data_IF_392456478757
#
_entry.id   IF_392456478757
#
_cell.length_a   1.000
_cell.length_b   1.000
_cell.length_c   1.000
_cell.angle_alpha   90.00
_cell.angle_beta   90.00
_cell.angle_gamma   90.00
#
_symmetry.space_group_name_H-M   'P 1'
#
loop_
_entity.id
_entity.type
_entity.pdbx_description
1 polymer ?
#
# COMPACT_ATOMS: atom_id res chain seq x y z
N UNK A 1 0.00 5.39 30.64
CA UNK A 1 -1.35 5.62 30.49
C UNK A 1 -2.15 4.99 29.36
N UNK A 2 -2.87 4.39 29.05
CA UNK A 2 -3.99 3.44 27.28
C UNK A 2 -4.43 4.79 27.20
N UNK A 3 -3.74 5.53 25.71
CA UNK A 3 -4.67 5.95 25.49
C UNK A 3 -5.60 5.58 24.33
N UNK A 4 -6.89 5.71 24.49
CA UNK A 4 -8.15 5.18 23.59
C UNK A 4 -8.18 5.89 22.70
N UNK A 5 -8.42 5.86 21.14
CA UNK A 5 -8.13 6.26 20.11
C UNK A 5 -9.15 5.88 19.33
N UNK A 6 -10.45 6.71 19.37
CA UNK A 6 -11.80 6.49 18.14
C UNK A 6 -11.37 6.41 17.15
N UNK A 7 -10.95 5.10 16.35
CA UNK A 7 -11.35 4.83 14.87
C UNK A 7 -12.38 5.14 14.36
N UNK A 8 -13.33 6.19 13.66
CA UNK A 8 -14.19 6.62 12.98
C UNK A 8 -13.70 6.46 11.96
N UNK A 9 -14.15 5.32 10.73
CA UNK A 9 -13.56 5.30 9.64
C UNK A 9 -14.26 6.70 8.62
N UNK A 10 -13.47 7.93 8.19
CA UNK A 10 -14.36 8.69 7.61
C UNK A 10 -14.97 8.11 6.66
N UNK A 11 -16.00 8.24 5.71
CA UNK A 11 -16.07 8.06 4.19
C UNK A 11 -15.30 8.45 3.48
N UNK A 12 -14.79 8.16 2.80
CA UNK A 12 -14.05 8.17 1.33
C UNK A 12 -14.92 8.20 0.18
N UNK A 13 -15.25 9.99 0.06
CA UNK A 13 -15.97 9.85 -1.45
C UNK A 13 -15.07 9.96 -2.21
N UNK A 14 -15.55 8.72 -3.07
CA UNK A 14 -14.40 8.59 -3.80
C UNK A 14 -14.88 9.46 -5.62
N UNK A 15 -14.13 10.60 -5.86
CA UNK A 15 -14.49 11.45 -7.36
C UNK A 15 -14.31 9.55 -8.65
N UNK A 16 -15.48 10.01 -9.34
CA UNK A 16 -15.39 9.24 -10.70
C UNK A 16 -15.91 10.31 -11.37
N UNK A 17 -15.27 9.41 -12.76
CA UNK A 17 -15.24 10.15 -14.16
C UNK A 17 -16.42 9.38 -14.73
N UNK A 18 -17.48 10.23 -15.45
CA UNK A 18 -18.57 9.09 -16.22
C UNK A 18 -18.56 9.53 -17.48
N UNK A 19 -17.15 10.88 -17.52
CA UNK A 19 -17.10 10.70 -19.17
C UNK A 19 -15.57 11.12 -19.92
N UNK A 20 -15.40 10.11 -20.96
CA UNK A 20 -14.16 10.48 -21.42
C UNK A 20 -14.01 10.72 -22.67
N UNK A 21 -13.57 11.69 -23.12
CA UNK A 21 -13.35 12.56 -24.78
C UNK A 21 -14.72 12.14 -25.19
N UNK A 22 -15.86 12.32 -24.83
CA UNK A 22 -17.17 11.63 -25.33
C UNK A 22 -17.59 10.81 -25.33
N UNK A 23 -16.81 9.77 -24.54
CA UNK A 23 -17.07 7.96 -24.32
C UNK A 23 -17.45 7.89 -23.05
N UNK A 24 -19.22 7.76 -22.81
CA UNK A 24 -19.65 7.22 -21.63
C UNK A 24 -18.92 5.80 -21.09
N UNK A 25 -18.77 6.08 -19.79
CA UNK A 25 -18.03 5.03 -19.30
C UNK A 25 -19.03 4.58 -18.45
N UNK A 26 -20.05 5.05 -18.46
CA UNK A 26 -21.29 3.88 -17.54
C UNK A 26 -21.24 4.65 -16.01
N UNK A 27 -20.43 3.03 -15.48
CA UNK A 27 -20.15 3.23 -13.82
C UNK A 27 -19.69 4.29 -13.30
N UNK A 28 -18.81 5.09 -14.49
CA UNK A 28 -17.98 6.11 -14.58
C UNK A 28 -15.98 5.33 -13.88
N UNK A 29 -15.34 5.65 -14.52
CA UNK A 29 -13.86 5.73 -13.60
C UNK A 29 -13.88 6.52 -12.86
N UNK A 30 -12.90 5.94 -12.11
CA UNK A 30 -11.68 6.38 -10.68
C UNK A 30 -10.91 7.39 -11.64
N UNK A 31 -11.19 8.55 -11.14
CA UNK A 31 -10.49 9.89 -12.14
C UNK A 31 -8.62 9.56 -11.17
N UNK A 32 -8.48 9.32 -10.25
CA UNK A 32 -7.00 8.55 -9.96
C UNK A 32 -6.37 7.51 -11.55
N UNK A 33 -7.58 6.67 -11.77
CA UNK A 33 -7.29 5.39 -12.44
C UNK A 33 -6.81 6.51 -14.12
N UNK A 34 -7.34 7.37 -14.47
CA UNK A 34 -7.33 8.00 -15.54
C UNK A 34 -6.24 8.93 -15.63
N UNK A 35 -5.85 9.83 -14.82
CA UNK A 35 -4.31 10.22 -14.21
C UNK A 35 -3.19 9.39 -14.18
N UNK A 36 -3.45 8.35 -14.04
CA UNK A 36 -2.23 6.60 -13.76
C UNK A 36 -2.37 6.38 -15.47
N UNK A 37 -3.37 5.72 -16.14
CA UNK A 37 -3.58 5.96 -17.65
C UNK A 37 -2.98 6.94 -18.11
N UNK A 38 -3.40 8.27 -18.32
CA UNK A 38 -2.58 9.27 -18.94
C UNK A 38 -1.02 9.05 -18.58
N UNK A 39 -0.76 9.28 -17.54
CA UNK A 39 0.99 9.24 -17.35
C UNK A 39 1.42 8.03 -17.78
N UNK A 40 0.68 6.69 -18.08
CA UNK A 40 1.36 5.88 -18.33
C UNK A 40 1.73 5.54 -19.97
N UNK A 41 0.41 6.16 -20.73
CA UNK A 41 0.37 6.67 -21.87
C UNK A 41 2.13 7.70 -22.82
N UNK A 42 1.78 8.33 -21.93
CA UNK A 42 3.23 9.89 -22.12
C UNK A 42 4.78 9.09 -21.80
N UNK A 43 4.30 8.24 -21.01
CA UNK A 43 5.68 7.47 -20.60
C UNK A 43 6.10 6.14 -21.65
N UNK A 44 5.32 5.91 -21.69
CA UNK A 44 5.13 4.79 -23.02
C UNK A 44 5.41 5.13 -24.21
N UNK A 45 5.02 6.64 -24.77
CA UNK A 45 5.14 7.36 -26.33
C UNK A 45 6.68 7.86 -26.00
N UNK A 46 6.88 8.53 -25.05
CA UNK A 46 8.23 9.30 -24.75
C UNK A 46 9.24 8.32 -24.66
N UNK A 47 9.28 6.85 -24.71
CA UNK A 47 10.02 5.54 -24.78
C UNK A 47 9.67 4.98 -26.17
N UNK A 48 8.73 5.10 -26.68
CA UNK A 48 8.38 4.51 -28.12
C UNK A 48 9.13 5.35 -29.52
N UNK A 49 8.97 6.51 -29.45
CA UNK A 49 9.09 7.87 -29.76
C UNK A 49 10.87 7.72 -30.40
N UNK A 50 11.62 7.74 -30.02
CA UNK A 50 13.18 7.70 -30.34
C UNK A 50 13.58 6.31 -31.03
N UNK A 51 12.77 5.44 -31.44
CA UNK A 51 13.01 4.01 -31.66
C UNK A 51 12.08 3.78 -32.79
N UNK A 52 10.63 4.02 -32.63
CA UNK A 52 9.52 3.84 -34.20
C UNK A 52 9.31 5.23 -34.68
N UNK A 53 9.50 6.54 -34.18
CA UNK A 53 8.96 7.24 -34.56
C UNK A 53 7.21 7.44 -34.12
N UNK A 54 6.53 8.89 -35.30
CA UNK A 54 5.31 9.17 -34.82
C UNK A 54 4.74 7.64 -35.17
N UNK A 55 3.70 7.43 -34.45
CA UNK A 55 2.50 6.61 -34.97
C UNK A 55 1.98 6.47 -36.29
N UNK A 56 2.24 5.54 -37.03
CA UNK A 56 1.59 5.34 -38.58
C UNK A 56 0.78 4.06 -38.28
N UNK A 57 -0.11 3.93 -38.96
CA UNK A 57 -1.85 3.03 -39.00
C UNK A 57 -1.23 1.76 -38.93
N UNK A 58 -0.38 0.50 -39.03
CA UNK A 58 0.00 -0.54 -38.70
C UNK A 58 0.87 -0.35 -36.96
N UNK A 59 1.57 0.62 -36.17
CA UNK A 59 1.59 0.85 -34.83
C UNK A 59 1.23 1.44 -34.08
N UNK A 60 -0.88 1.87 -34.89
CA UNK A 60 -0.97 1.76 -33.54
C UNK A 60 -1.63 1.46 -32.26
N UNK A 61 -1.77 0.43 -32.99
CA UNK A 61 -1.89 -0.90 -31.85
C UNK A 61 -0.70 -1.20 -30.81
N UNK A 62 0.02 -0.83 -30.66
CA UNK A 62 1.73 -1.15 -30.05
C UNK A 62 1.95 0.20 -29.19
N UNK A 63 1.29 1.56 -29.91
CA UNK A 63 1.07 2.82 -29.00
C UNK A 63 0.48 2.76 -27.79
N UNK A 64 -1.07 1.90 -28.25
CA UNK A 64 -2.49 1.44 -27.10
C UNK A 64 -2.55 0.92 -26.48
N UNK A 65 -2.40 -0.38 -26.86
CA UNK A 65 -2.52 -2.10 -26.30
C UNK A 65 -1.90 -1.59 -24.90
N UNK A 66 -0.47 -1.87 -25.12
CA UNK A 66 0.37 -2.16 -24.03
C UNK A 66 -0.10 -1.03 -22.94
N UNK A 67 0.20 0.18 -23.22
CA UNK A 67 -0.35 0.96 -21.68
C UNK A 67 -1.63 0.59 -21.20
N UNK A 68 -2.18 0.68 -22.30
CA UNK A 68 -3.65 0.45 -21.98
C UNK A 68 -3.96 -1.01 -20.63
N UNK A 69 -3.16 -2.01 -21.07
CA UNK A 69 -3.04 -3.30 -20.41
C UNK A 69 -2.27 -2.91 -19.07
N UNK A 70 -1.88 -2.13 -19.30
CA UNK A 70 -0.84 -1.96 -17.94
C UNK A 70 -1.67 -1.28 -16.99
N UNK A 71 -2.30 -0.48 -17.33
CA UNK A 71 -3.07 0.55 -16.55
C UNK A 71 -4.35 -0.41 -16.00
N UNK A 72 -5.16 -1.14 -16.75
CA UNK A 72 -5.90 -1.87 -17.03
C UNK A 72 -5.35 -2.97 -15.47
N UNK A 73 -4.51 -3.53 -15.54
CA UNK A 73 -3.85 -4.87 -14.48
C UNK A 73 -3.15 -3.79 -13.45
N UNK A 74 -2.65 -2.48 -13.36
CA UNK A 74 -2.23 -1.95 -12.14
C UNK A 74 -3.30 -1.34 -11.29
N UNK A 75 -4.06 -1.31 -11.63
CA UNK A 75 -5.30 -0.88 -10.86
C UNK A 75 -6.39 -1.81 -10.27
N UNK A 76 -5.81 -3.42 -10.99
CA UNK A 76 -6.85 -4.53 -9.82
C UNK A 76 -6.34 -4.28 -8.18
N UNK A 77 -7.21 -4.89 -7.33
CA UNK A 77 -6.72 -4.99 -6.29
C UNK A 77 -5.37 -6.07 -5.85
N UNK A 78 -4.71 -5.77 -5.04
CA UNK A 78 -3.38 -6.62 -4.87
C UNK A 78 -4.01 -7.92 -3.71
N UNK A 79 -2.85 -8.33 -4.54
CA UNK A 79 -3.13 -10.30 -3.72
C UNK A 79 -2.94 -10.10 -1.79
N UNK A 80 -2.67 -9.33 -1.85
CA UNK A 80 -2.15 -9.47 -0.18
C UNK A 80 -3.16 -8.31 0.61
N UNK A 81 -3.33 -7.71 -0.03
CA UNK A 81 -4.46 -6.31 0.69
C UNK A 81 -5.12 -5.77 -0.47
N UNK A 82 -6.48 -5.99 -0.22
CA UNK A 82 -7.68 -5.71 -0.74
C UNK A 82 -7.55 -3.91 -1.26
N UNK A 83 -7.09 -3.04 -0.41
CA UNK A 83 -7.32 -2.20 -0.07
C UNK A 83 -6.51 -1.33 -0.82
N UNK A 84 -4.85 -2.38 -1.30
CA UNK A 84 -3.76 -1.69 -1.90
C UNK A 84 -4.67 -2.01 -3.77
N UNK A 85 -3.69 -0.65 -4.69
CA UNK A 85 -3.33 -1.02 -5.84
C UNK A 85 -2.66 -1.65 -6.31
N UNK A 86 -2.60 -2.83 -7.37
CA UNK A 86 -1.35 -3.50 -7.66
C UNK A 86 -0.15 -2.72 -8.13
N UNK A 87 -0.34 -1.29 -8.69
CA UNK A 87 0.47 -0.39 -9.40
C UNK A 87 1.21 0.43 -7.85
N UNK A 88 0.73 0.57 -6.58
CA UNK A 88 1.74 0.82 -5.50
C UNK A 88 2.55 -0.80 -4.89
N UNK A 89 2.16 -1.86 -5.43
CA UNK A 89 2.93 -3.10 -5.44
C UNK A 89 4.28 -2.69 -6.22
N UNK A 90 3.78 -2.29 -7.55
CA UNK A 90 4.54 -2.33 -8.46
C UNK A 90 5.98 -0.89 -8.41
N UNK A 91 5.09 0.02 -7.82
CA UNK A 91 6.49 1.22 -7.68
C UNK A 91 7.01 0.72 -6.09
N UNK A 92 6.51 0.03 -5.63
CA UNK A 92 7.33 -0.48 -4.18
C UNK A 92 8.78 -1.30 -4.78
N UNK A 93 8.07 -2.42 -5.39
CA UNK A 93 8.34 -3.13 -6.34
C UNK A 93 10.20 -2.40 -7.23
N UNK A 94 9.47 -1.55 -8.17
CA UNK A 94 10.66 -0.85 -8.57
C UNK A 94 11.45 0.02 -8.13
N UNK A 95 11.10 0.69 -7.11
CA UNK A 95 11.88 1.08 -5.56
C UNK A 95 12.69 0.35 -5.34
N UNK A 96 12.21 -1.04 -4.73
CA UNK A 96 13.42 -1.43 -3.77
C UNK A 96 14.05 -1.99 -5.33
N UNK A 97 13.97 -2.36 -6.03
CA UNK A 97 14.89 -2.96 -7.34
C UNK A 97 16.15 -1.31 -7.25
N UNK A 98 15.46 -0.27 -7.61
CA UNK A 98 16.64 1.18 -7.99
C UNK A 98 17.10 1.70 -6.31
N UNK A 99 16.23 1.17 -5.87
CA UNK A 99 17.13 2.54 -4.34
C UNK A 99 17.79 0.94 -3.11
N UNK A 100 18.55 1.17 -3.12
CA UNK A 100 19.56 0.04 -2.22
C UNK A 100 18.75 -0.13 -1.09
N UNK A 101 17.97 -1.13 -0.55
CA UNK A 101 17.47 -1.23 0.71
C UNK A 101 18.17 -0.98 1.71
N UNK A 102 17.99 -0.45 3.03
CA UNK A 102 18.42 -0.24 4.16
C UNK A 102 18.51 -1.01 4.67
N UNK A 103 19.48 -2.17 5.28
CA UNK A 103 18.98 -3.31 6.11
C UNK A 103 19.19 -2.56 7.53
N UNK A 104 17.84 -3.54 8.27
CA UNK A 104 17.75 -3.19 9.37
C UNK A 104 18.58 -3.64 10.49
N UNK A 105 19.59 -3.18 10.77
CA UNK A 105 20.91 -3.49 11.79
C UNK A 105 20.50 -3.56 13.02
N UNK A 106 20.59 -4.40 13.93
CA UNK A 106 20.34 -4.11 15.67
C UNK A 106 19.07 -3.27 15.66
N UNK A 107 18.24 -3.54 15.26
CA UNK A 107 16.34 -2.99 15.56
C UNK A 107 16.19 -1.58 14.97
N UNK A 108 17.34 -1.13 13.93
CA UNK A 108 17.74 0.56 13.58
C UNK A 108 19.19 1.23 15.02
N UNK A 109 19.71 0.52 15.47
CA UNK A 109 20.03 1.41 16.85
C UNK A 109 21.14 2.21 15.99
N UNK A 110 21.57 1.76 14.41
CA UNK A 110 22.87 2.64 13.98
C UNK A 110 22.20 2.67 12.33
N UNK A 111 23.03 3.89 11.49
CA UNK A 111 23.00 4.11 10.30
C UNK A 111 23.52 3.04 9.84
N UNK A 112 23.22 2.14 8.64
CA UNK A 112 23.88 1.22 7.79
C UNK A 112 24.71 2.30 6.80
N UNK A 113 25.80 1.28 6.79
CA UNK A 113 27.09 1.62 6.21
C UNK A 113 26.79 1.57 4.70
N UNK A 114 27.49 1.64 3.82
CA UNK A 114 27.66 1.83 2.47
C UNK A 114 27.88 0.16 1.81
N UNK A 115 28.87 -0.50 2.33
CA UNK A 115 29.03 -2.23 2.18
C UNK A 115 27.51 -3.19 2.91
N UNK A 116 26.81 -2.50 3.95
CA UNK A 116 25.83 -3.31 4.30
C UNK A 116 24.44 -3.65 3.47
N UNK A 117 24.65 -2.68 2.76
CA UNK A 117 23.83 -2.32 1.66
C UNK A 117 23.32 -3.79 0.59
N UNK A 118 22.70 -4.34 0.42
CA UNK A 118 22.71 -5.89 -0.52
C UNK A 118 22.53 -5.23 -1.90
N UNK A 119 23.49 -5.60 -2.61
CA UNK A 119 23.52 -5.12 -3.86
C UNK A 119 22.05 -6.05 -4.79
N UNK A 120 21.85 -5.30 -5.94
CA UNK A 120 20.43 -5.98 -6.52
C UNK A 120 20.95 -7.38 -6.45
N UNK A 121 21.67 -8.06 -7.37
CA UNK A 121 21.67 -9.35 -7.59
C UNK A 121 21.67 -10.32 -6.27
N UNK A 122 22.35 -9.86 -5.26
CA UNK A 122 21.65 -10.09 -3.68
C UNK A 122 19.99 -10.74 -3.78
N UNK A 123 19.60 -9.25 -3.56
CA UNK A 123 18.19 -8.57 -3.24
C UNK A 123 17.19 -9.97 -4.38
N UNK A 124 17.60 -10.31 -5.86
CA UNK A 124 16.71 -10.96 -6.07
C UNK A 124 17.46 -12.54 -5.72
N UNK A 125 18.27 -12.86 -5.56
CA UNK A 125 18.81 -14.16 -4.94
C UNK A 125 18.02 -14.43 -3.68
N UNK A 126 18.07 -13.79 -2.28
CA UNK A 126 17.17 -13.83 -1.68
C UNK A 126 15.87 -14.17 -1.59
N UNK A 127 15.31 -13.21 -2.48
CA UNK A 127 13.86 -13.00 -2.55
C UNK A 127 13.69 -14.35 -3.46
N UNK A 128 14.46 -15.32 -4.08
CA UNK A 128 13.88 -16.57 -4.92
C UNK A 128 13.89 -17.59 -3.45
N UNK A 129 15.09 -17.28 -2.72
CA UNK A 129 15.42 -17.92 -1.29
C UNK A 129 14.06 -17.95 -0.84
N UNK A 130 13.60 -16.65 -0.98
CA UNK A 130 12.31 -16.43 0.61
C UNK A 130 10.70 -16.96 -0.17
N UNK A 131 10.63 -17.20 -1.63
CA UNK A 131 9.33 -17.94 -2.22
C UNK A 131 9.53 -18.93 -2.03
N UNK A 132 10.99 -19.90 -2.10
CA UNK A 132 10.88 -21.27 -2.08
C UNK A 132 10.83 -21.38 -0.71
N UNK A 133 11.01 -20.83 0.23
CA UNK A 133 10.84 -21.47 1.62
C UNK A 133 9.72 -20.92 2.08
N UNK A 134 8.56 -19.78 1.73
CA UNK A 134 7.31 -19.94 1.66
C UNK A 134 6.98 -21.12 0.81
N UNK A 135 7.08 -21.42 -0.25
CA UNK A 135 6.68 -22.95 -0.72
C UNK A 135 6.59 -23.79 -0.12
N UNK A 136 7.69 -24.00 0.77
CA UNK A 136 7.86 -24.86 1.69
C UNK A 136 7.17 -24.57 3.41
N UNK A 137 6.69 -23.52 3.53
CA UNK A 137 6.53 -23.92 4.87
C UNK A 137 5.23 -22.39 4.86
N UNK A 138 3.94 -22.75 4.38
CA UNK A 138 3.41 -21.62 4.66
C UNK A 138 3.45 -20.77 5.80
N UNK A 139 3.98 -19.67 6.04
CA UNK A 139 3.78 -18.94 7.39
C UNK A 139 2.96 -18.21 8.23
N UNK A 140 2.52 -18.99 9.60
CA UNK A 140 1.37 -18.96 10.40
C UNK A 140 0.19 -18.28 10.34
N UNK A 141 1.04 -16.84 9.76
CA UNK A 141 0.17 -15.69 9.37
C UNK A 141 -0.69 -15.56 7.84
N UNK A 142 -0.13 -16.16 7.22
CA UNK A 142 -0.23 -16.86 5.70
C UNK A 142 -1.13 -18.10 5.63
N UNK A 143 -1.30 -18.95 6.57
CA UNK A 143 -2.35 -19.78 6.77
C UNK A 143 -3.74 -19.71 7.01
N UNK A 144 -4.43 -19.70 5.56
CA UNK A 144 -6.37 -19.47 5.90
C UNK A 144 -6.40 -20.16 7.11
N UNK A 145 -6.78 -20.16 8.23
CA UNK A 145 -7.31 -20.71 9.05
C UNK A 145 -8.76 -20.92 8.78
N UNK A 146 -8.61 -22.11 8.18
CA UNK A 146 -9.97 -22.64 8.50
C UNK A 146 -9.88 -23.35 9.51
N UNK A 147 -10.28 -22.41 10.79
CA UNK A 147 -11.08 -22.53 11.98
C UNK A 147 -11.87 -23.32 11.64
N UNK A 148 -12.42 -24.96 11.57
CA UNK A 148 -12.67 -25.88 11.80
C UNK A 148 -13.10 -25.09 13.74
N UNK A 149 -13.70 -24.52 14.05
CA UNK A 149 -14.09 -24.00 15.79
C UNK A 149 -14.43 -25.34 16.39
N UNK A 150 -13.67 -25.94 16.67
CA UNK A 150 -13.70 -26.47 17.92
C UNK A 150 -14.41 -26.06 18.84
N UNK A 151 -16.03 -26.26 19.23
CA UNK A 151 -16.58 -25.61 19.50
C UNK A 151 -16.03 -25.48 21.51
N UNK A 152 -15.05 -26.28 21.89
CA UNK A 152 -14.85 -26.55 22.73
C UNK A 152 -13.52 -26.28 22.85
N UNK A 153 -12.51 -25.67 22.25
CA UNK A 153 -11.69 -24.74 22.72
C UNK A 153 -11.63 -23.47 22.89
N UNK A 154 -12.04 -23.88 24.32
CA UNK A 154 -12.00 -22.01 26.02
C UNK A 154 -10.74 -21.33 25.31
N UNK A 155 -11.42 -20.28 24.36
CA UNK A 155 -10.24 -19.10 24.64
C UNK A 155 -10.25 -19.06 26.07
N UNK A 156 -8.53 -18.74 26.69
CA UNK A 156 -8.34 -18.69 27.80
C UNK A 156 -9.23 -17.62 28.84
N UNK A 157 -8.97 -17.93 29.89
CA UNK A 157 -10.16 -17.48 31.28
C UNK A 157 -10.59 -16.20 30.91
N UNK A 158 -11.48 -15.91 31.18
CA UNK A 158 -12.43 -14.92 30.96
C UNK A 158 -11.66 -13.59 31.47
N UNK A 159 -11.33 -12.86 29.97
CA UNK A 159 -11.06 -11.67 30.94
C UNK A 159 -12.32 -10.36 30.97
N UNK A 160 -12.24 -10.03 32.02
CA UNK A 160 -13.56 -9.01 32.79
C UNK A 160 -13.11 -7.91 31.98
N UNK A 161 -13.06 -6.93 31.62
CA UNK A 161 -12.75 -5.65 30.86
C UNK A 161 -13.57 -4.72 31.45
N UNK A 162 -13.61 -4.63 33.30
CA UNK A 162 -14.46 -3.46 33.45
C UNK A 162 -14.22 -1.98 32.97
N UNK A 163 -14.22 -2.10 31.18
CA UNK A 163 -13.84 -0.29 30.83
C UNK A 163 -15.48 0.06 31.23
N UNK A 164 -15.44 1.43 32.01
CA UNK A 164 -16.15 2.44 32.08
C UNK A 164 -16.03 3.43 31.40
N UNK A 165 -16.99 3.41 30.22
CA UNK A 165 -17.03 5.05 29.14
C UNK A 165 -16.77 6.03 29.95
N UNK A 166 -16.30 7.07 30.69
CA UNK A 166 -16.47 8.74 30.92
C UNK A 166 -16.77 9.23 29.96
N UNK A 167 -17.92 9.83 29.75
CA UNK A 167 -17.94 11.34 28.72
C UNK A 167 -17.80 12.03 29.13
N UNK A 168 -16.30 12.77 28.85
CA UNK A 168 -15.73 14.54 29.22
C UNK A 168 -16.24 15.33 28.20
N UNK A 169 -16.42 16.37 28.61
CA UNK A 169 -17.15 17.02 28.19
C UNK A 169 -15.57 18.25 27.54
N UNK A 170 -16.45 18.86 26.20
CA UNK A 170 -15.05 19.81 25.96
C UNK A 170 -14.21 20.47 26.44
N UNK A 171 -15.09 20.96 28.14
CA UNK A 171 -14.51 21.97 28.78
C UNK A 171 -13.09 21.51 29.62
N UNK A 172 -13.64 19.91 29.77
CA UNK A 172 -12.64 19.16 30.47
C UNK A 172 -10.99 18.82 29.95
N UNK A 173 -11.17 18.64 28.20
CA UNK A 173 -10.05 18.37 27.36
C UNK A 173 -9.09 19.43 27.23
N UNK A 174 -10.22 21.03 26.98
CA UNK A 174 -9.16 21.66 26.98
C UNK A 174 -8.40 22.10 28.10
N UNK A 175 -8.64 22.32 29.56
CA UNK A 175 -7.77 22.15 30.53
C UNK A 175 -6.85 21.08 30.85
N UNK A 176 -7.19 20.17 30.08
CA UNK A 176 -6.08 19.14 29.99
C UNK A 176 -4.85 19.15 29.30
N UNK A 177 -5.59 19.63 27.93
CA UNK A 177 -4.63 20.19 26.75
C UNK A 177 -3.35 21.28 27.32
N UNK A 178 -4.46 22.10 28.08
CA UNK A 178 -3.54 23.47 28.20
C UNK A 178 -2.08 23.25 29.40
N UNK A 179 -2.60 22.18 30.26
CA UNK A 179 -2.01 21.96 31.32
C UNK A 179 -0.52 21.39 30.94
N UNK A 180 -0.93 20.26 29.89
CA UNK A 180 0.34 19.63 28.91
C UNK A 180 1.20 20.08 28.37
N UNK A 181 0.71 21.76 28.14
CA UNK A 181 1.18 22.93 26.84
C UNK A 181 2.23 23.30 27.93
N UNK A 182 1.85 24.04 29.36
CA UNK A 182 2.84 24.49 30.51
C UNK A 182 3.76 23.79 30.54
N UNK A 183 3.64 22.47 30.38
CA UNK A 183 5.06 21.24 31.63
C UNK A 183 5.82 21.82 30.22
N UNK A 184 5.76 22.13 29.02
CA UNK A 184 6.97 21.99 27.76
C UNK A 184 7.53 23.25 27.39
N UNK A 185 7.62 24.00 28.44
CA UNK A 185 8.36 25.08 28.42
C UNK A 185 9.42 25.55 29.99
N UNK A 186 9.53 24.51 30.13
CA UNK A 186 10.20 24.11 31.90
C UNK A 186 11.48 23.24 31.36
N UNK A 187 12.38 23.52 30.09
CA UNK A 187 13.62 22.83 30.12
C UNK A 187 14.66 23.76 29.84
#
# INVERSE_FOLDING_TARGET
>A
MRVGRTLTHHFEIETRQYDLLGIDLGEGARRRMIIFGAVIILLWIALLFPFIGVPKKPTVSLYVVPPFVITAFGWRPGKFHERRRRVTEWALAVRYALRAHRPIIGLGARAADKTEYLPWRERVATRKVADLAKARVTPEWEREVVVELDPMVRAGADITVNQRARLLGSDHVQRVSRRTSSGKGRE
#
